data_IF_140754167956
#
_entry.id   IF_140754167956
#
_cell.length_a   1.000
_cell.length_b   1.000
_cell.length_c   1.000
_cell.angle_alpha   90.00
_cell.angle_beta   90.00
_cell.angle_gamma   90.00
#
_symmetry.space_group_name_H-M   'P 1'
#
loop_
_entity.id
_entity.type
_entity.pdbx_description
1 polymer ?
#
# COMPACT_ATOMS: atom_id res chain seq x y z
N UNK A 1 20.01 1.01 57.96
CA UNK A 1 19.44 1.80 57.19
C UNK A 1 18.76 1.13 55.99
N UNK A 2 17.42 1.04 56.19
CA UNK A 2 16.01 0.17 55.45
C UNK A 2 16.14 1.29 54.21
N UNK A 3 16.73 0.91 52.90
CA UNK A 3 16.27 1.35 51.35
C UNK A 3 14.75 1.07 51.27
N UNK A 4 14.04 1.30 50.98
CA UNK A 4 12.47 1.05 50.64
C UNK A 4 12.53 1.19 48.94
N UNK A 5 12.06 -0.24 48.14
CA UNK A 5 11.79 -0.29 47.01
C UNK A 5 10.89 0.92 46.32
N UNK A 6 11.61 1.29 45.23
CA UNK A 6 10.23 2.54 44.60
C UNK A 6 9.52 1.15 43.72
N UNK A 7 8.50 1.22 43.54
CA UNK A 7 7.15 0.43 42.63
C UNK A 7 7.32 1.02 40.84
N UNK A 8 7.80 -0.15 40.34
CA UNK A 8 7.91 -0.19 39.25
C UNK A 8 6.41 0.51 38.12
N UNK A 9 6.56 1.58 37.64
CA UNK A 9 5.74 1.88 36.84
C UNK A 9 4.78 0.89 35.79
N UNK A 10 3.53 1.04 36.30
CA UNK A 10 2.54 -0.23 35.13
C UNK A 10 2.57 0.35 34.08
N UNK A 11 3.04 -0.54 33.00
CA UNK A 11 2.75 -0.52 31.30
C UNK A 11 1.61 -0.52 30.84
N UNK A 12 1.00 0.87 31.01
CA UNK A 12 -0.11 1.50 29.52
C UNK A 12 -0.52 0.23 28.64
N UNK A 13 -1.53 -0.65 29.83
CA UNK A 13 -2.41 -1.27 28.40
C UNK A 13 -3.62 -0.53 27.92
N UNK A 14 -2.81 -0.34 26.40
CA UNK A 14 -4.09 0.54 25.70
C UNK A 14 -3.99 -0.02 23.96
N UNK A 15 -3.24 -0.82 23.90
CA UNK A 15 -2.98 -0.62 22.15
C UNK A 15 -4.41 -1.97 21.64
N UNK A 16 -4.21 -3.47 22.20
CA UNK A 16 -5.25 -4.30 21.69
C UNK A 16 -6.43 -3.87 21.67
N UNK A 17 -7.53 -3.21 22.08
CA UNK A 17 -8.54 -3.05 22.08
C UNK A 17 -9.19 -1.71 20.83
N UNK A 18 -8.15 -0.96 20.49
CA UNK A 18 -7.63 -0.31 19.74
C UNK A 18 -7.98 -0.67 18.30
N UNK A 19 -7.02 -1.27 17.91
CA UNK A 19 -6.79 -2.20 16.57
C UNK A 19 -7.91 -3.25 16.30
N UNK A 20 -8.29 -4.10 17.51
CA UNK A 20 -9.71 -4.72 16.69
C UNK A 20 -10.71 -3.87 16.45
N UNK A 21 -10.93 -3.09 16.87
CA UNK A 21 -12.56 -1.72 16.46
C UNK A 21 -11.92 -1.32 15.45
N UNK A 22 -10.81 -1.05 14.77
CA UNK A 22 -11.03 -0.50 13.79
C UNK A 22 -10.70 -1.51 12.29
N UNK A 23 -9.99 -2.85 12.91
CA UNK A 23 -10.11 -4.23 12.09
C UNK A 23 -11.28 -4.60 11.65
N UNK A 24 -12.62 -4.08 12.85
CA UNK A 24 -13.89 -4.75 12.97
C UNK A 24 -14.99 -3.77 12.10
N UNK A 25 -14.53 -2.75 11.82
CA UNK A 25 -15.00 -1.51 10.89
C UNK A 25 -14.66 -1.40 9.59
N UNK A 26 -13.24 -1.51 9.51
CA UNK A 26 -12.63 -2.07 8.01
C UNK A 26 -13.52 -3.36 7.13
N UNK A 27 -13.45 -4.52 8.03
CA UNK A 27 -14.00 -5.65 7.74
C UNK A 27 -15.50 -5.63 7.16
N UNK A 28 -16.07 -4.69 7.84
CA UNK A 28 -17.35 -4.19 7.91
C UNK A 28 -17.77 -3.95 6.47
N UNK A 29 -17.39 -2.83 5.90
CA UNK A 29 -16.89 -1.49 5.11
C UNK A 29 -16.45 -2.74 3.76
N UNK A 30 -15.56 -3.73 3.71
CA UNK A 30 -15.39 -4.68 3.07
C UNK A 30 -16.72 -5.64 2.40
N UNK A 31 -16.91 -6.42 3.29
CA UNK A 31 -18.43 -7.37 3.51
C UNK A 31 -19.68 -6.11 2.16
N UNK A 32 -20.04 -5.04 3.15
CA UNK A 32 -21.06 -4.45 2.66
C UNK A 32 -20.50 -4.47 0.85
N UNK A 33 -19.26 -4.07 0.91
CA UNK A 33 -18.64 -3.64 -0.74
C UNK A 33 -18.79 -4.83 -2.00
N UNK A 34 -18.71 -6.05 -0.95
CA UNK A 34 -18.69 -7.63 -1.09
C UNK A 34 -20.00 -7.77 -1.57
N UNK A 35 -20.72 -7.20 -0.67
CA UNK A 35 -22.24 -7.53 -1.17
C UNK A 35 -23.23 -7.14 -2.17
N UNK A 36 -22.57 -5.91 -2.84
CA UNK A 36 -22.81 -4.86 -4.16
C UNK A 36 -23.58 -3.47 -3.82
N UNK A 37 -23.17 -2.85 -2.26
CA UNK A 37 -23.09 -1.96 -1.50
C UNK A 37 -22.41 -0.72 -2.59
N UNK A 38 -22.62 -0.02 -3.34
CA UNK A 38 -21.59 1.56 -3.98
C UNK A 38 -21.00 2.09 -2.45
N UNK A 39 -20.01 3.04 -2.75
CA UNK A 39 -19.31 3.75 -1.80
C UNK A 39 -20.28 4.86 -1.50
N UNK A 40 -21.24 5.20 -2.08
CA UNK A 40 -22.06 6.21 -2.12
C UNK A 40 -23.15 5.96 -1.31
N UNK A 41 -23.77 4.59 -1.15
CA UNK A 41 -24.53 4.04 -0.35
C UNK A 41 -24.17 3.83 1.19
N UNK A 42 -22.89 3.77 1.68
CA UNK A 42 -22.41 3.53 2.59
C UNK A 42 -22.55 4.66 3.30
N UNK A 43 -23.20 4.36 4.69
CA UNK A 43 -23.37 5.52 5.54
C UNK A 43 -22.40 5.11 6.79
N UNK A 44 -22.45 6.07 7.83
CA UNK A 44 -21.26 5.82 8.75
C UNK A 44 -22.40 4.77 10.10
N UNK A 45 -22.87 5.24 9.93
CA UNK A 45 -24.72 4.55 10.76
C UNK A 45 -24.41 3.06 10.48
N UNK A 46 -24.60 2.65 8.91
CA UNK A 46 -24.80 1.98 8.30
C UNK A 46 -23.61 0.31 8.53
N UNK A 47 -22.56 1.34 8.77
CA UNK A 47 -21.23 1.03 8.76
C UNK A 47 -20.63 0.39 10.51
N UNK A 48 -21.18 1.13 11.26
CA UNK A 48 -20.83 1.14 13.08
C UNK A 48 -22.34 -0.17 13.12
N UNK A 49 -23.18 -0.19 12.57
CA UNK A 49 -24.19 -1.26 12.83
C UNK A 49 -23.62 -2.79 12.17
N UNK A 50 -23.43 -2.86 11.21
CA UNK A 50 -22.38 -3.63 10.66
C UNK A 50 -21.47 -4.50 11.29
N UNK A 51 -20.67 -3.27 11.58
CA UNK A 51 -19.39 -3.71 12.51
C UNK A 51 -19.99 -4.28 13.94
N UNK A 52 -20.80 -3.91 14.40
CA UNK A 52 -21.56 -4.22 16.01
C UNK A 52 -20.51 -3.06 16.99
N UNK A 53 -20.26 -2.59 16.51
CA UNK A 53 -19.37 -1.07 17.04
C UNK A 53 -20.90 0.01 17.37
N UNK A 54 -20.50 1.03 18.50
CA UNK A 54 -20.90 2.38 18.98
C UNK A 54 -20.95 3.23 18.03
N UNK A 55 -21.86 3.90 17.40
CA UNK A 55 -21.99 5.35 16.20
C UNK A 55 -20.50 6.33 16.76
N UNK A 56 -20.90 6.68 18.00
CA UNK A 56 -20.03 7.45 18.72
C UNK A 56 -18.36 6.97 18.64
N UNK A 57 -17.91 5.33 18.50
CA UNK A 57 -16.86 5.18 18.32
C UNK A 57 -16.09 5.17 17.24
N UNK A 58 -17.08 5.14 15.98
CA UNK A 58 -16.60 5.15 14.88
C UNK A 58 -16.53 6.87 14.43
N UNK A 59 -17.27 7.78 14.68
CA UNK A 59 -16.56 9.16 14.53
C UNK A 59 -15.70 9.87 15.50
N UNK A 60 -15.30 9.18 15.91
CA UNK A 60 -14.09 9.36 17.15
C UNK A 60 -12.99 8.88 16.16
N UNK A 61 -12.90 7.88 15.88
CA UNK A 61 -11.55 7.61 14.68
C UNK A 61 -11.55 7.87 13.53
N UNK A 62 -12.80 8.03 12.89
CA UNK A 62 -12.97 8.66 11.74
C UNK A 62 -13.98 9.74 11.44
N UNK A 63 -13.09 10.95 11.23
CA UNK A 63 -14.53 12.20 11.25
C UNK A 63 -15.68 12.35 10.29
N UNK A 64 -15.28 11.35 9.30
CA UNK A 64 -16.37 11.30 7.69
C UNK A 64 -16.23 9.83 7.06
N UNK A 65 -16.27 9.72 6.58
CA UNK A 65 -16.44 8.63 5.42
C UNK A 65 -15.28 8.19 4.86
N UNK A 66 -14.89 9.47 4.08
CA UNK A 66 -13.61 9.60 3.48
C UNK A 66 -12.38 9.48 3.88
N UNK A 67 -12.21 9.63 5.46
CA UNK A 67 -11.53 9.30 5.98
C UNK A 67 -11.23 7.94 6.49
N UNK A 68 -12.58 7.14 6.78
CA UNK A 68 -12.81 5.20 7.01
C UNK A 68 -12.37 4.91 5.71
N UNK A 69 -12.44 5.58 4.24
CA UNK A 69 -11.95 5.35 2.79
C UNK A 69 -10.36 4.65 2.65
N UNK A 70 -9.96 5.71 3.31
CA UNK A 70 -8.39 5.59 3.12
C UNK A 70 -7.61 4.30 4.17
N UNK A 71 -8.33 4.12 5.07
CA UNK A 71 -7.89 2.82 6.17
C UNK A 71 -8.70 1.95 5.48
N UNK A 72 -9.99 1.49 4.76
CA UNK A 72 -10.19 0.42 3.78
C UNK A 72 -9.27 0.28 2.48
N UNK A 73 -8.82 1.41 2.00
CA UNK A 73 -7.78 0.98 0.96
C UNK A 73 -6.53 0.73 1.47
N UNK A 74 -6.41 1.12 2.62
CA UNK A 74 -4.64 0.69 2.98
C UNK A 74 -5.18 -0.62 3.47
N UNK A 75 -5.75 -1.47 3.79
CA UNK A 75 -6.43 -2.32 4.17
C UNK A 75 -6.02 -3.80 3.39
N UNK A 76 -7.05 -3.03 2.08
CA UNK A 76 -7.06 -3.76 0.91
C UNK A 76 -6.06 -4.08 -0.14
N UNK A 77 -4.60 -2.84 0.55
CA UNK A 77 -3.67 -2.87 -0.28
C UNK A 77 -2.74 -2.68 0.55
N UNK A 78 -2.66 -3.42 1.74
CA UNK A 78 -1.12 -3.13 2.46
C UNK A 78 0.39 -3.22 1.82
N UNK A 79 1.15 -2.18 2.21
CA UNK A 79 2.40 -1.47 1.74
C UNK A 79 3.29 -3.68 1.74
N UNK A 80 4.34 -3.14 0.82
CA UNK A 80 4.66 -4.77 0.79
C UNK A 80 5.72 -4.45 1.85
N UNK A 81 6.05 -5.38 2.91
CA UNK A 81 7.22 -5.66 3.43
C UNK A 81 8.01 -5.60 2.67
N UNK A 82 9.43 -4.97 3.13
CA UNK A 82 10.59 -4.30 2.91
C UNK A 82 11.31 -5.88 2.92
N UNK A 83 11.61 -6.70 2.29
CA UNK A 83 12.46 -7.83 2.96
C UNK A 83 14.17 -7.30 1.66
N UNK A 84 14.89 -7.29 2.56
CA UNK A 84 15.86 -6.31 1.60
C UNK A 84 17.02 -7.75 2.25
N UNK A 85 17.02 -8.54 0.89
CA UNK A 85 17.46 -9.65 0.85
C UNK A 85 19.56 -9.39 0.89
N UNK A 86 19.80 -7.87 0.40
CA UNK A 86 20.82 -7.83 -0.19
C UNK A 86 21.11 -8.67 -1.57
N UNK A 87 20.44 -8.96 -2.04
CA UNK A 87 20.78 -8.99 -3.75
C UNK A 87 19.59 -8.43 -4.54
N UNK A 88 20.44 -7.22 -4.65
CA UNK A 88 19.39 -5.98 -5.75
C UNK A 88 18.46 -6.74 -6.59
N UNK A 89 19.01 -7.68 -7.91
CA UNK A 89 17.99 -8.28 -8.76
C UNK A 89 17.01 -9.19 -7.84
N UNK A 90 16.91 -9.56 -6.60
CA UNK A 90 16.00 -10.30 -6.17
C UNK A 90 14.91 -9.52 -5.24
N UNK A 91 15.58 -8.26 -4.85
CA UNK A 91 14.98 -6.86 -4.42
C UNK A 91 13.75 -6.26 -5.34
N UNK A 92 14.27 -5.55 -6.08
CA UNK A 92 13.79 -5.65 -7.80
C UNK A 92 12.48 -6.46 -7.80
N UNK A 93 12.92 -7.94 -7.98
CA UNK A 93 11.68 -8.90 -8.81
C UNK A 93 10.41 -8.66 -7.55
N UNK A 94 10.80 -8.83 -6.22
CA UNK A 94 10.09 -9.07 -5.16
C UNK A 94 9.06 -7.46 -5.47
N UNK A 95 9.64 -6.46 -5.26
CA UNK A 95 8.86 -4.98 -5.42
C UNK A 95 8.03 -5.34 -7.06
N UNK A 96 8.68 -5.49 -7.98
CA UNK A 96 7.69 -5.08 -9.28
C UNK A 96 7.07 -6.69 -9.55
N UNK A 97 6.94 -7.87 -8.53
CA UNK A 97 5.80 -8.79 -8.30
C UNK A 97 4.90 -8.21 -7.29
N UNK A 98 4.71 -8.02 -6.61
CA UNK A 98 4.44 -7.23 -5.53
C UNK A 98 3.05 -6.36 -6.34
N UNK A 99 3.93 -5.47 -7.56
CA UNK A 99 2.99 -4.72 -8.22
C UNK A 99 2.18 -5.20 -9.56
N UNK A 100 2.74 -6.24 -10.01
CA UNK A 100 2.28 -7.12 -10.69
C UNK A 100 0.65 -7.65 -10.18
N UNK A 101 0.79 -8.30 -8.92
CA UNK A 101 -0.45 -9.09 -8.09
C UNK A 101 -1.05 -8.03 -7.77
N UNK A 102 -0.94 -7.19 -7.37
CA UNK A 102 -2.15 -5.99 -7.21
C UNK A 102 -2.47 -5.18 -8.15
N UNK A 103 -2.33 -4.98 -9.36
CA UNK A 103 -2.63 -4.87 -10.94
C UNK A 103 -3.49 -5.62 -11.16
N UNK A 104 -3.06 -7.35 -10.95
CA UNK A 104 -4.08 -8.48 -11.08
C UNK A 104 -5.13 -8.28 -10.22
N UNK A 105 -5.79 -8.20 -9.01
CA UNK A 105 -5.99 -7.97 -7.64
C UNK A 105 -7.32 -6.95 -8.33
N UNK A 106 -6.74 -5.37 -8.93
CA UNK A 106 -7.34 -5.07 -9.29
C UNK A 106 -8.39 -4.93 -10.31
N UNK A 107 -7.76 -5.63 -11.72
CA UNK A 107 -8.50 -6.11 -12.80
C UNK A 107 -9.40 -6.76 -12.41
N UNK A 108 -8.97 -8.06 -11.68
CA UNK A 108 -10.43 -9.46 -11.62
C UNK A 108 -11.42 -9.10 -10.66
N UNK A 109 -11.01 -7.78 -9.28
CA UNK A 109 -12.24 -7.23 -8.65
C UNK A 109 -12.87 -6.68 -9.16
N UNK A 110 -14.33 -6.76 -9.09
CA UNK A 110 -15.22 -5.45 -9.56
C UNK A 110 -15.39 -4.35 -8.02
N UNK A 111 -15.56 -5.10 -6.88
CA UNK A 111 -15.15 -4.29 -5.37
C UNK A 111 -14.22 -2.85 -6.14
N UNK A 112 -13.06 -3.83 -6.04
CA UNK A 112 -11.68 -2.97 -6.16
C UNK A 112 -11.83 -1.88 -7.26
N UNK A 113 -12.30 -2.08 -8.41
CA UNK A 113 -12.56 -1.27 -9.63
C UNK A 113 -13.38 -0.22 -8.99
N UNK A 114 -14.59 -0.63 -7.95
CA UNK A 114 -15.42 0.26 -7.88
C UNK A 114 -15.08 1.32 -6.84
N UNK A 115 -14.08 0.66 -5.97
CA UNK A 115 -13.31 1.43 -4.82
C UNK A 115 -12.85 2.43 -5.63
N UNK A 116 -11.76 1.80 -6.15
CA UNK A 116 -10.78 2.82 -7.18
C UNK A 116 -11.69 3.79 -7.89
N UNK A 117 -12.72 3.61 -8.56
CA UNK A 117 -13.00 4.52 -9.48
C UNK A 117 -13.85 5.94 -8.55
N UNK A 118 -14.17 5.57 -7.45
CA UNK A 118 -15.15 6.14 -6.49
C UNK A 118 -13.67 7.53 -5.83
N UNK A 119 -12.91 6.68 -5.29
CA UNK A 119 -11.68 7.63 -5.15
C UNK A 119 -11.01 8.39 -6.05
N UNK A 120 -11.22 7.82 -7.30
CA UNK A 120 -10.46 8.87 -8.19
C UNK A 120 -12.00 10.34 -8.30
N UNK A 121 -12.67 9.91 -8.35
CA UNK A 121 -13.74 10.35 -8.60
C UNK A 121 -13.91 11.61 -7.00
N UNK A 122 -13.18 11.65 -6.66
CA UNK A 122 -12.82 12.48 -5.07
C UNK A 122 -11.74 13.05 -5.55
N UNK A 123 -11.26 14.02 -5.68
CA UNK A 123 -10.23 15.11 -5.95
C UNK A 123 -9.40 14.78 -4.67
N UNK A 124 -9.98 15.04 -3.73
CA UNK A 124 -9.47 15.57 -1.93
C UNK A 124 -9.18 14.07 -1.49
N UNK A 125 -9.92 12.91 -1.61
CA UNK A 125 -9.44 11.62 -1.37
C UNK A 125 -8.50 11.32 -1.92
N UNK A 126 -8.54 10.87 -3.51
CA UNK A 126 -7.39 10.90 -4.48
C UNK A 126 -6.30 11.48 -3.93
N UNK A 127 -6.05 13.06 -3.85
CA UNK A 127 -4.58 13.27 -3.59
C UNK A 127 -3.99 12.67 -2.02
N UNK A 128 -5.49 12.33 -0.90
CA UNK A 128 -4.88 11.28 0.06
C UNK A 128 -4.82 10.35 -0.29
N UNK A 129 -5.24 9.62 -1.00
CA UNK A 129 -5.00 7.68 -1.62
C UNK A 129 -3.43 8.39 -1.93
N UNK A 130 -3.16 9.38 -2.72
CA UNK A 130 -1.49 9.21 -3.09
C UNK A 130 -0.82 9.78 -2.34
N UNK A 131 -0.94 10.42 -1.28
CA UNK A 131 0.10 10.68 -0.21
C UNK A 131 0.51 10.24 0.83
N UNK A 132 -0.72 9.14 0.94
CA UNK A 132 -0.46 8.05 1.98
C UNK A 132 -0.35 6.97 1.54
N UNK A 133 -0.63 6.43 0.66
CA UNK A 133 -0.77 4.55 0.28
C UNK A 133 0.65 4.60 -1.28
N UNK A 134 -0.16 5.64 -1.91
CA UNK A 134 0.90 5.44 -3.25
C UNK A 134 2.83 5.99 -2.99
N UNK A 135 2.65 6.94 -2.05
CA UNK A 135 3.70 8.00 -2.17
C UNK A 135 4.80 7.02 -1.25
N UNK A 136 4.24 6.04 -0.05
CA UNK A 136 4.74 5.12 1.02
C UNK A 136 5.34 4.18 -0.21
N UNK A 137 4.80 4.16 -1.06
CA UNK A 137 4.96 2.78 -1.66
C UNK A 137 6.26 3.10 -2.93
N UNK A 138 6.65 4.37 -3.35
CA UNK A 138 7.17 4.85 -3.62
C UNK A 138 8.28 5.10 -3.23
N UNK A 139 8.35 5.84 -1.87
CA UNK A 139 9.33 5.87 -1.08
C UNK A 139 10.76 4.58 -0.70
N UNK A 140 10.02 3.08 -0.70
CA UNK A 140 10.15 2.15 -0.31
C UNK A 140 10.91 1.12 -1.04
N UNK A 141 10.54 1.97 -3.08
CA UNK A 141 11.25 1.87 -3.97
C UNK A 141 12.44 2.80 -3.91
N UNK A 142 12.40 3.60 -3.93
CA UNK A 142 13.19 4.94 -3.84
C UNK A 142 14.24 4.69 -3.15
N UNK A 143 13.90 3.86 -1.81
CA UNK A 143 15.13 3.77 -0.47
C UNK A 143 15.83 2.36 -0.66
N UNK A 144 15.43 1.28 -1.88
CA UNK A 144 15.99 0.52 -2.15
C UNK A 144 16.87 0.91 -3.29
N UNK A 145 16.53 1.30 -4.32
CA UNK A 145 17.53 2.03 -4.92
C UNK A 145 18.71 2.84 -4.63
N UNK A 146 18.20 3.66 -3.65
CA UNK A 146 19.75 4.72 -3.05
C UNK A 146 20.48 3.33 -2.08
N UNK A 147 20.12 2.59 -1.82
CA UNK A 147 20.96 1.45 -1.07
C UNK A 147 21.74 1.13 -2.17
N UNK A 148 21.13 0.41 -2.95
CA UNK A 148 21.59 -0.23 -4.26
C UNK A 148 23.08 0.41 -5.33
N UNK A 149 22.39 1.96 -5.33
CA UNK A 149 23.40 2.92 -5.68
C UNK A 149 24.62 2.75 -4.79
N UNK A 150 24.13 3.02 -3.41
CA UNK A 150 25.60 3.33 -2.13
C UNK A 150 26.45 2.11 -2.33
N UNK A 151 26.03 0.85 -2.49
CA UNK A 151 26.32 -0.63 -2.51
C UNK A 151 27.34 -0.33 -3.79
N UNK A 152 27.52 0.50 -5.12
CA UNK A 152 27.89 0.02 -6.03
C UNK A 152 27.48 -1.07 -7.06
N UNK A 153 25.89 -1.49 -7.00
CA UNK A 153 25.06 -2.38 -7.63
C UNK A 153 24.95 -1.66 -9.03
N UNK A 154 24.51 -0.25 -8.74
CA UNK A 154 23.32 0.59 -9.99
C UNK A 154 25.18 1.80 -9.80
N UNK A 155 24.63 2.39 -10.73
CA UNK A 155 26.21 3.22 -11.32
C UNK A 155 25.66 4.66 -10.91
N UNK A 156 26.11 5.58 -10.16
CA UNK A 156 26.18 6.56 -9.13
C UNK A 156 25.49 7.20 -9.85
N UNK A 157 25.77 7.85 -11.18
CA UNK A 157 25.33 8.72 -11.86
C UNK A 157 23.35 8.94 -12.21
N UNK A 158 23.04 7.96 -11.84
CA UNK A 158 21.98 7.03 -11.80
C UNK A 158 20.59 7.64 -10.78
N UNK A 159 21.90 8.22 -9.76
CA UNK A 159 21.46 8.44 -8.19
C UNK A 159 20.54 9.95 -8.36
N UNK A 160 20.76 10.53 -9.28
CA UNK A 160 20.62 12.31 -9.49
C UNK A 160 19.23 12.50 -10.07
N UNK A 161 18.44 11.31 -10.63
CA UNK A 161 16.90 10.94 -10.46
C UNK A 161 17.03 9.96 -9.91
N UNK A 162 16.40 9.99 -8.79
CA UNK A 162 15.66 8.15 -8.19
C UNK A 162 14.00 8.37 -8.50
N UNK A 163 13.15 9.43 -8.91
CA UNK A 163 12.34 9.56 -9.26
C UNK A 163 11.75 8.55 -10.13
N UNK A 164 12.86 9.17 -11.40
CA UNK A 164 12.51 8.48 -12.85
C UNK A 164 13.62 6.84 -12.84
N UNK A 165 14.05 6.62 -11.86
CA UNK A 165 14.29 4.94 -11.79
C UNK A 165 13.28 4.35 -11.63
N UNK A 166 12.56 4.81 -10.06
CA UNK A 166 11.73 4.06 -9.70
C UNK A 166 10.20 3.95 -10.81
N UNK A 167 9.84 5.41 -11.44
CA UNK A 167 8.98 5.29 -12.64
C UNK A 167 9.37 4.17 -13.94
N UNK A 168 10.55 3.67 -13.73
CA UNK A 168 11.26 2.71 -14.90
C UNK A 168 11.00 1.42 -14.32
N UNK A 169 11.48 1.28 -13.11
CA UNK A 169 11.19 -0.37 -12.59
C UNK A 169 9.71 -0.54 -12.40
N UNK A 170 8.62 0.29 -12.14
CA UNK A 170 7.17 0.24 -11.92
C UNK A 170 6.14 0.60 -12.79
N UNK A 171 6.91 1.12 -14.03
CA UNK A 171 5.55 1.95 -14.65
C UNK A 171 5.50 0.81 -15.97
N UNK A 172 6.23 0.08 -16.45
CA UNK A 172 5.75 -1.02 -17.39
C UNK A 172 4.64 -1.96 -17.03
N UNK A 173 4.48 -2.22 -15.56
CA UNK A 173 3.64 -2.56 -15.35
C UNK A 173 2.31 -2.26 -14.76
N UNK A 174 2.55 -0.80 -14.49
CA UNK A 174 1.07 -0.04 -14.18
C UNK A 174 0.58 0.67 -15.71
N UNK A 175 1.57 0.80 -16.83
CA UNK A 175 1.12 1.29 -18.00
C UNK A 175 0.11 -0.59 -18.52
N UNK A 176 0.59 -1.31 -18.35
CA UNK A 176 -0.28 -2.44 -18.88
C UNK A 176 -1.80 -2.51 -17.94
N UNK A 177 -1.74 -2.44 -16.53
CA UNK A 177 -2.46 -2.68 -15.60
C UNK A 177 -3.29 -1.36 -15.70
N UNK A 178 -3.50 -0.29 -16.64
CA UNK A 178 -4.20 0.59 -16.48
C UNK A 178 -4.32 1.50 -17.80
N UNK A 179 -3.48 1.47 -18.53
CA UNK A 179 -3.44 1.92 -20.09
C UNK A 179 -3.79 0.68 -21.06
N UNK A 180 -3.85 -0.47 -20.95
CA UNK A 180 -3.98 -1.40 -21.72
C UNK A 180 -4.39 -2.92 -21.16
N UNK A 181 -5.66 -2.58 -20.80
CA UNK A 181 -6.39 -3.93 -19.47
C UNK A 181 -6.08 -5.23 -20.38
N UNK A 182 -6.22 -5.37 -21.65
CA UNK A 182 -6.17 -6.75 -22.43
C UNK A 182 -4.68 -7.15 -22.27
N UNK A 183 -3.73 -6.48 -22.04
CA UNK A 183 -2.15 -6.72 -21.48
C UNK A 183 -1.95 -7.68 -20.76
N UNK A 184 -0.81 -8.86 -21.39
CA UNK A 184 -1.04 -9.88 -19.97
C UNK A 184 -0.17 -9.75 -18.76
N UNK A 185 -0.35 -10.02 -17.98
CA UNK A 185 0.60 -9.71 -16.37
C UNK A 185 1.21 -10.84 -16.24
N UNK A 186 1.65 -12.20 -16.90
CA UNK A 186 2.26 -13.15 -16.52
C UNK A 186 3.26 -13.00 -15.43
N UNK A 187 3.68 -14.26 -15.22
CA UNK A 187 4.08 -14.91 -13.88
C UNK A 187 5.69 -14.39 -13.92
N UNK A 188 5.97 -14.80 -15.01
CA UNK A 188 7.61 -14.49 -15.48
C UNK A 188 7.80 -12.94 -16.38
N UNK A 189 6.77 -11.78 -16.03
CA UNK A 189 7.16 -10.61 -15.96
C UNK A 189 7.81 -9.64 -15.12
N UNK A 190 8.10 -9.90 -14.08
CA UNK A 190 8.57 -9.28 -13.17
C UNK A 190 10.61 -9.63 -13.49
N UNK A 191 10.93 -11.04 -13.31
CA UNK A 191 12.11 -11.50 -13.66
C UNK A 191 12.76 -10.89 -15.10
N UNK A 192 11.94 -10.97 -16.05
CA UNK A 192 12.10 -10.45 -17.50
C UNK A 192 12.37 -9.21 -16.99
N UNK A 193 11.72 -8.48 -16.85
CA UNK A 193 11.61 -6.97 -16.32
C UNK A 193 13.05 -6.11 -15.53
N UNK A 194 13.36 -7.19 -14.52
CA UNK A 194 14.41 -6.70 -13.78
C UNK A 194 15.47 -7.04 -14.48
N UNK A 195 15.79 -8.06 -15.18
CA UNK A 195 16.67 -8.42 -16.07
C UNK A 195 16.95 -7.77 -17.14
N UNK A 196 16.43 -7.18 -17.95
CA UNK A 196 16.32 -5.67 -18.91
C UNK A 196 16.93 -4.88 -18.25
N UNK A 197 16.18 -4.22 -17.17
CA UNK A 197 16.50 -2.91 -16.25
C UNK A 197 17.85 -3.23 -15.81
N UNK A 198 18.43 -4.37 -15.48
CA UNK A 198 19.51 -4.58 -14.84
C UNK A 198 21.12 -4.61 -15.59
N UNK A 199 20.39 -4.75 -16.84
CA UNK A 199 21.75 -4.96 -18.14
C UNK A 199 21.87 -3.57 -18.42
N UNK A 200 20.52 -2.18 -18.23
CA UNK A 200 21.25 -1.10 -18.35
C UNK A 200 21.68 0.19 -17.61
N UNK A 201 21.56 -0.81 -16.02
CA UNK A 201 21.74 -0.03 -14.86
C UNK A 201 23.12 -0.41 -14.36
N UNK A 202 23.63 -1.50 -14.69
CA UNK A 202 24.99 -2.03 -14.08
C UNK A 202 26.11 -1.05 -14.08
N UNK A 203 27.46 -1.25 -13.64
CA UNK A 203 28.44 -0.40 -14.00
C UNK A 203 28.64 -1.13 -15.25
N UNK A 204 29.24 0.24 -16.28
CA UNK A 204 29.92 -0.53 -17.58
C UNK A 204 31.40 -0.79 -17.28
N UNK A 205 32.25 -2.08 -17.79
CA UNK A 205 33.51 -2.54 -17.44
C UNK A 205 34.20 -1.34 -18.44
#
# INVERSE_FOLDING_TARGET
>A
MTGTPVPAAAARRGRPRNAAVDSAVVDAVLRLLGDGASIGELTMEGIAREAGVGKATVYRRWPGKDALMLDVLAAIEPPPTPEHTGDLRTDLITAVEYIRRRSLAKRESAMMRGVLLEVQSNPELWKRYHDTVVATRRRMLTDLLEKAIAAGDIRPELGTDLDLLADMVAGPVLSRATMRPDAPLPEDLAPRMVDILLNGLRPRE
#
